data_IF_787958108160
#
_entry.id   IF_787958108160
#
_cell.length_a   1.000
_cell.length_b   1.000
_cell.length_c   1.000
_cell.angle_alpha   90.00
_cell.angle_beta   90.00
_cell.angle_gamma   90.00
#
_symmetry.space_group_name_H-M   'P 1'
#
loop_
_entity.id
_entity.type
_entity.pdbx_description
1 polymer ?
#
# COMPACT_ATOMS: atom_id res chain seq x y z
N UNK A 1 7.16 3.87 54.04
CA UNK A 1 6.07 4.73 53.14
C UNK A 1 6.99 4.65 51.47
N UNK A 2 7.16 3.50 51.02
CA UNK A 2 7.42 2.33 50.15
C UNK A 2 6.50 1.88 49.03
N UNK A 3 5.61 1.03 50.37
CA UNK A 3 4.88 0.25 48.90
C UNK A 3 3.29 0.60 48.52
N UNK A 4 2.94 1.97 49.00
CA UNK A 4 2.21 2.38 48.00
C UNK A 4 2.83 3.22 46.72
N UNK A 5 3.49 3.57 46.97
CA UNK A 5 4.57 4.44 45.63
C UNK A 5 4.67 3.01 44.38
N UNK A 6 4.74 1.81 44.59
CA UNK A 6 4.75 0.37 43.87
C UNK A 6 3.14 0.21 43.15
N UNK A 7 2.44 0.41 44.25
CA UNK A 7 0.87 0.27 43.23
C UNK A 7 0.42 0.61 42.71
N UNK A 8 1.03 2.13 42.73
CA UNK A 8 0.35 3.68 41.63
C UNK A 8 1.79 3.26 40.67
N UNK A 9 2.30 2.50 40.49
CA UNK A 9 3.70 2.22 39.29
C UNK A 9 2.84 1.12 38.54
N UNK A 10 2.18 0.20 38.86
CA UNK A 10 1.43 -1.20 38.19
C UNK A 10 -0.18 -0.45 38.06
N UNK A 11 -0.41 0.23 38.51
CA UNK A 11 -1.73 0.93 38.24
C UNK A 11 -1.83 1.60 36.94
N UNK A 12 -1.22 2.81 36.74
CA UNK A 12 -0.16 3.34 35.30
C UNK A 12 -0.02 2.86 34.05
N UNK A 13 0.31 1.27 34.68
CA UNK A 13 0.17 0.50 33.40
C UNK A 13 -1.32 -0.34 33.03
N UNK A 14 -2.40 0.75 32.36
CA UNK A 14 -3.05 0.04 32.32
C UNK A 14 -3.23 -0.79 31.34
N UNK A 15 -3.64 -2.51 30.97
CA UNK A 15 -3.49 -2.89 30.18
C UNK A 15 -3.45 -2.89 28.78
N UNK A 16 -2.27 -2.77 27.89
CA UNK A 16 -2.04 -2.75 26.32
C UNK A 16 -3.61 -3.48 26.01
N UNK A 17 -4.79 -2.84 25.95
CA UNK A 17 -6.16 -3.70 24.97
C UNK A 17 -5.10 -4.66 23.86
N UNK A 18 -4.95 -6.10 24.21
CA UNK A 18 -4.58 -6.78 23.62
C UNK A 18 -5.28 -7.17 21.92
N UNK A 19 -6.50 -6.49 21.87
CA UNK A 19 -7.57 -6.66 20.48
C UNK A 19 -7.18 -5.62 19.86
N UNK A 20 -6.15 -4.03 19.87
CA UNK A 20 -6.39 -3.19 18.58
C UNK A 20 -5.97 -3.93 17.64
N UNK A 21 -6.52 -3.52 16.42
CA UNK A 21 -6.05 -4.33 15.11
C UNK A 21 -4.73 -3.76 14.48
N UNK A 22 -4.00 -5.03 14.02
CA UNK A 22 -2.64 -4.38 13.49
C UNK A 22 -2.95 -4.09 12.50
N UNK A 23 -2.88 -2.57 12.48
CA UNK A 23 -2.88 -2.14 10.43
C UNK A 23 -1.51 -3.13 9.90
N UNK A 24 -2.06 -3.00 9.10
CA UNK A 24 -1.77 -3.75 7.16
C UNK A 24 -1.73 -2.88 6.07
N UNK A 25 -0.67 -2.37 6.00
CA UNK A 25 -0.04 -1.16 4.75
C UNK A 25 -0.10 -2.19 3.60
N UNK A 26 -0.73 -1.64 2.52
CA UNK A 26 -0.70 -1.99 1.10
C UNK A 26 -0.16 -0.40 0.01
N UNK A 27 0.60 -0.41 -0.51
CA UNK A 27 1.06 0.46 -1.67
C UNK A 27 0.17 0.16 -3.09
N UNK A 28 -0.35 1.15 -3.51
CA UNK A 28 -0.74 1.58 -4.89
C UNK A 28 -0.34 2.61 -5.41
N UNK A 29 -0.14 2.81 -6.84
CA UNK A 29 0.09 3.34 -8.04
C UNK A 29 -1.10 3.69 -9.22
N UNK A 30 -2.02 5.06 -8.72
CA UNK A 30 -3.10 5.16 -9.55
C UNK A 30 -2.54 5.96 -10.44
N UNK A 31 -2.60 6.06 -12.04
CA UNK A 31 -2.76 7.12 -13.09
C UNK A 31 -3.89 7.56 -13.04
N UNK A 32 -3.60 8.88 -11.85
CA UNK A 32 -5.01 9.95 -12.27
C UNK A 32 -4.87 10.92 -13.61
N UNK A 33 -3.88 11.07 -14.09
CA UNK A 33 -3.40 11.75 -15.22
C UNK A 33 -3.25 10.82 -16.52
N UNK A 34 -3.56 11.05 -17.86
CA UNK A 34 -3.13 10.38 -18.75
C UNK A 34 -1.53 10.21 -19.02
N UNK A 35 -1.15 11.15 -18.82
CA UNK A 35 0.60 11.47 -18.61
C UNK A 35 1.25 11.53 -19.64
N UNK A 36 2.42 10.48 -19.88
CA UNK A 36 2.88 10.29 -20.78
C UNK A 36 2.79 8.84 -21.47
N UNK A 37 1.66 7.92 -21.17
CA UNK A 37 1.27 6.79 -21.31
C UNK A 37 0.01 6.58 -21.74
N UNK A 38 -0.99 7.96 -21.51
CA UNK A 38 -1.64 7.83 -22.23
C UNK A 38 -3.44 7.64 -21.04
N UNK A 39 -3.36 6.60 -20.11
CA UNK A 39 -4.13 6.32 -19.63
C UNK A 39 -4.39 6.63 -18.45
N UNK A 40 -5.48 7.74 -18.38
CA UNK A 40 -6.38 8.16 -16.82
C UNK A 40 -6.87 6.96 -16.33
N UNK A 41 -6.74 5.48 -15.90
CA UNK A 41 -7.64 4.41 -15.16
C UNK A 41 -7.54 4.89 -14.21
N UNK A 42 -6.78 5.55 -13.15
CA UNK A 42 -6.35 5.86 -11.79
C UNK A 42 -7.80 6.46 -11.21
N UNK A 43 -8.95 7.20 -12.52
CA UNK A 43 -10.04 7.42 -11.81
C UNK A 43 -11.18 6.88 -11.33
N UNK A 44 -11.11 5.87 -12.23
CA UNK A 44 -12.11 4.42 -12.03
C UNK A 44 -11.69 3.83 -10.66
N UNK A 45 -10.35 3.46 -10.80
CA UNK A 45 -10.05 2.00 -10.33
C UNK A 45 -9.92 2.72 -8.91
N UNK A 46 -9.40 3.37 -8.61
CA UNK A 46 -8.76 4.29 -7.25
C UNK A 46 -10.35 4.29 -6.40
N UNK A 47 -11.93 4.86 -6.95
CA UNK A 47 -13.24 4.50 -6.02
C UNK A 47 -13.09 3.25 -5.59
N UNK A 48 -13.23 2.60 -7.21
CA UNK A 48 -13.35 0.65 -6.65
C UNK A 48 -12.34 -0.12 -5.81
N UNK A 49 -11.23 0.86 -5.46
CA UNK A 49 -10.15 0.29 -4.76
C UNK A 49 -11.02 0.34 -3.47
N UNK A 50 -10.97 1.41 -3.16
CA UNK A 50 -11.62 2.09 -1.78
C UNK A 50 -12.80 1.60 -1.06
N UNK A 51 -13.82 1.18 -2.24
CA UNK A 51 -15.02 0.71 -1.99
C UNK A 51 -14.58 -0.64 -1.38
N UNK A 52 -13.55 -1.65 -1.80
CA UNK A 52 -13.09 -3.02 -1.63
C UNK A 52 -12.47 -2.97 -0.20
N UNK A 53 -11.38 -1.93 -0.06
CA UNK A 53 -11.04 -2.15 1.16
C UNK A 53 -11.88 -1.72 2.43
N UNK A 54 -12.94 -1.06 2.24
CA UNK A 54 -14.31 -0.81 2.93
C UNK A 54 -15.05 -1.86 3.87
N UNK A 55 -14.95 -2.79 2.31
CA UNK A 55 -16.09 -3.67 2.41
C UNK A 55 -14.97 -4.89 3.32
N UNK A 56 -13.76 -5.06 2.92
CA UNK A 56 -13.07 -6.17 3.46
C UNK A 56 -12.62 -5.95 4.70
N UNK A 57 -12.60 -4.78 5.15
CA UNK A 57 -12.56 -4.51 6.80
C UNK A 57 -14.24 -4.39 7.35
N UNK A 58 -15.08 -4.15 6.87
CA UNK A 58 -15.79 -4.24 7.56
C UNK A 58 -16.47 -6.05 7.73
N UNK A 59 -15.56 -6.86 7.38
CA UNK A 59 -15.87 -8.29 7.31
C UNK A 59 -15.07 -9.04 8.33
N UNK A 60 -15.44 -8.95 9.65
CA UNK A 60 -14.07 -9.91 10.86
C UNK A 60 -14.24 -11.21 10.43
N UNK A 61 -14.66 -11.81 9.03
CA UNK A 61 -14.78 -13.12 8.50
C UNK A 61 -13.27 -13.22 7.56
N UNK A 62 -12.81 -12.38 7.08
CA UNK A 62 -11.97 -12.06 6.06
C UNK A 62 -10.46 -11.95 6.63
N UNK A 63 -10.47 -11.07 7.77
CA UNK A 63 -8.81 -10.57 8.18
C UNK A 63 -9.05 -10.54 9.35
N UNK A 64 -9.44 -11.15 10.23
CA UNK A 64 -9.85 -11.22 12.12
C UNK A 64 -8.47 -10.57 12.90
N UNK A 65 -8.51 -9.48 13.50
CA UNK A 65 -7.43 -8.99 14.31
C UNK A 65 -6.71 -7.80 13.22
N UNK A 66 -6.91 -7.67 11.87
CA UNK A 66 -6.16 -6.87 11.00
C UNK A 66 -6.56 -5.57 10.55
N UNK A 67 -6.18 -4.79 10.01
CA UNK A 67 -6.66 -3.56 9.80
C UNK A 67 -5.90 -3.11 8.18
N UNK A 68 -6.65 -3.38 7.29
CA UNK A 68 -6.05 -2.95 5.22
C UNK A 68 -6.26 -1.36 5.71
N UNK A 69 -5.03 -0.77 5.34
CA UNK A 69 -4.67 0.69 4.69
C UNK A 69 -4.49 0.75 3.52
N UNK A 70 -4.34 1.45 2.77
CA UNK A 70 -3.54 1.34 1.25
C UNK A 70 -2.92 3.13 0.98
N UNK A 71 -1.47 2.99 0.93
CA UNK A 71 -1.09 4.42 0.75
C UNK A 71 -0.75 4.03 -0.92
N UNK A 72 -1.50 5.52 -1.46
CA UNK A 72 -1.95 5.44 -2.68
C UNK A 72 -0.95 6.68 -3.05
N UNK A 73 -0.50 6.70 -4.92
CA UNK A 73 0.57 7.87 -5.01
C UNK A 73 0.27 8.00 -6.92
N UNK A 74 0.19 8.85 -7.17
CA UNK A 74 -0.32 9.51 -8.81
C UNK A 74 0.85 8.95 -9.79
N UNK A 75 1.39 8.00 -10.26
CA UNK A 75 2.56 7.99 -11.23
C UNK A 75 2.42 8.71 -12.57
N UNK A 76 1.33 8.91 -12.96
CA UNK A 76 0.73 10.05 -14.18
C UNK A 76 1.37 9.24 -15.14
N UNK A 77 1.47 7.89 -15.10
CA UNK A 77 1.54 6.98 -15.97
C UNK A 77 3.49 7.01 -16.34
N UNK A 78 3.86 7.19 -15.31
CA UNK A 78 5.38 7.89 -16.03
C UNK A 78 6.22 7.28 -15.32
N UNK A 79 7.13 6.86 -15.81
CA UNK A 79 8.29 5.40 -15.20
C UNK A 79 8.74 5.92 -14.22
N UNK A 80 9.48 7.19 -14.50
CA UNK A 80 10.88 8.17 -13.57
C UNK A 80 10.07 8.45 -12.23
N UNK A 81 8.76 8.94 -12.45
CA UNK A 81 7.54 9.57 -11.41
C UNK A 81 7.38 7.77 -10.24
N UNK A 82 7.12 7.49 -10.85
CA UNK A 82 6.42 6.08 -9.93
C UNK A 82 8.12 5.26 -9.61
N UNK A 83 9.06 5.39 -10.30
CA UNK A 83 10.35 4.85 -9.42
C UNK A 83 10.38 5.90 -8.12
N UNK A 84 10.68 7.35 -8.13
CA UNK A 84 10.47 8.17 -7.18
C UNK A 84 9.28 7.60 -5.99
N UNK A 85 8.44 7.50 -6.42
CA UNK A 85 7.23 7.20 -5.45
C UNK A 85 7.12 5.76 -4.85
N UNK A 86 7.99 4.88 -5.65
CA UNK A 86 8.33 3.32 -5.21
C UNK A 86 9.23 3.31 -3.90
N UNK A 87 10.65 4.28 -3.89
CA UNK A 87 11.53 4.58 -3.18
C UNK A 87 11.01 5.41 -2.33
N UNK A 88 9.95 6.39 -2.32
CA UNK A 88 8.76 7.27 -0.75
C UNK A 88 8.49 5.88 -0.51
N UNK A 89 7.81 5.48 -1.20
CA UNK A 89 6.84 3.77 -0.51
C UNK A 89 7.78 3.14 0.07
N UNK A 90 8.83 2.73 0.01
CA UNK A 90 9.55 1.92 0.19
C UNK A 90 10.17 2.12 1.88
N UNK A 91 11.20 3.66 1.64
CA UNK A 91 11.97 3.97 2.58
C UNK A 91 11.29 4.76 3.68
N UNK A 92 9.60 5.31 3.62
CA UNK A 92 8.82 5.97 4.32
C UNK A 92 7.99 5.04 5.30
N UNK A 93 8.03 4.74 6.66
CA UNK A 93 7.19 4.14 7.17
C UNK A 93 5.59 4.44 6.75
N UNK A 94 5.20 3.70 7.38
CA UNK A 94 4.75 2.48 7.48
C UNK A 94 5.42 1.19 6.54
N UNK A 95 5.64 -0.01 6.85
CA UNK A 95 6.10 -1.12 5.90
C UNK A 95 5.21 -1.31 4.81
N UNK A 96 5.04 -1.66 3.99
CA UNK A 96 3.95 -2.09 2.56
C UNK A 96 4.45 -3.74 2.75
N UNK A 97 3.69 -4.45 2.28
CA UNK A 97 3.28 -5.92 2.44
C UNK A 97 3.86 -6.14 0.60
N UNK A 98 2.89 -5.60 0.13
CA UNK A 98 2.27 -5.41 -1.35
C UNK A 98 2.30 -3.98 -2.26
N UNK A 99 2.16 -3.99 -3.73
CA UNK A 99 2.27 -3.23 -4.55
C UNK A 99 1.35 -3.18 -5.17
N UNK A 100 0.20 -2.79 -5.72
CA UNK A 100 -0.85 -2.21 -6.70
C UNK A 100 -0.30 -1.34 -7.82
N UNK A 101 -0.06 -1.95 -8.92
CA UNK A 101 0.78 -1.01 -10.31
C UNK A 101 -0.76 -1.25 -11.62
N UNK A 102 -0.59 0.07 -12.31
CA UNK A 102 -1.52 0.16 -12.73
C UNK A 102 -0.96 0.33 -14.28
N UNK A 103 -0.75 0.94 -14.94
CA UNK A 103 0.31 1.54 -16.23
C UNK A 103 1.33 0.67 -16.77
N UNK A 104 1.15 0.36 -18.02
CA UNK A 104 2.28 -0.74 -18.50
C UNK A 104 3.74 -0.47 -18.41
N UNK A 105 4.07 1.24 -18.21
CA UNK A 105 5.59 1.05 -18.25
C UNK A 105 6.30 1.49 -16.61
N UNK A 106 5.12 1.75 -16.14
CA UNK A 106 5.47 2.02 -14.25
C UNK A 106 5.66 0.28 -13.94
N UNK A 107 3.75 -0.42 -14.25
CA UNK A 107 4.73 -1.63 -13.50
C UNK A 107 5.28 -2.69 -14.10
N UNK A 108 5.89 -2.37 -15.38
CA UNK A 108 7.47 -3.12 -15.77
C UNK A 108 8.46 -2.54 -14.67
N UNK A 109 9.01 -1.47 -14.88
CA UNK A 109 10.42 -1.03 -13.75
C UNK A 109 9.95 -1.33 -12.29
N UNK A 110 8.63 -1.49 -11.72
CA UNK A 110 8.54 -1.91 -10.45
C UNK A 110 8.66 -3.34 -10.26
N UNK A 111 8.21 -4.53 -11.10
CA UNK A 111 8.18 -5.48 -11.41
C UNK A 111 9.48 -6.07 -11.58
N UNK A 112 10.56 -5.35 -12.33
CA UNK A 112 12.02 -5.76 -12.18
C UNK A 112 12.34 -5.28 -11.38
N UNK A 113 12.12 -4.32 -10.46
CA UNK A 113 13.16 -4.09 -9.08
C UNK A 113 12.70 -5.08 -8.07
N UNK A 114 11.32 -5.00 -8.26
CA UNK A 114 10.39 -6.36 -6.67
C UNK A 114 11.28 -7.57 -6.30
N UNK A 115 11.91 -8.22 -6.75
CA UNK A 115 13.29 -9.12 -6.41
C UNK A 115 13.70 -8.66 -4.92
N UNK A 116 14.11 -7.11 -5.23
CA UNK A 116 14.66 -6.74 -4.80
C UNK A 116 15.10 -6.22 -3.37
N UNK A 117 13.77 -6.05 -2.87
CA UNK A 117 12.78 -5.96 -1.96
C UNK A 117 11.74 -7.03 -1.36
N UNK A 118 11.93 -8.18 -2.18
CA UNK A 118 11.32 -9.86 -1.88
C UNK A 118 9.43 -8.87 -1.58
N UNK A 119 9.25 -8.14 -2.73
CA UNK A 119 7.91 -7.42 -2.56
C UNK A 119 6.92 -8.20 -3.67
N UNK A 120 5.73 -8.42 -3.27
CA UNK A 120 4.78 -8.90 -4.27
C UNK A 120 4.05 -7.85 -4.66
N UNK A 121 4.05 -7.73 -6.00
CA UNK A 121 3.52 -6.67 -7.30
C UNK A 121 2.30 -7.38 -8.12
N UNK A 122 1.42 -6.38 -7.68
CA UNK A 122 -0.01 -6.93 -8.48
C UNK A 122 -0.11 -6.00 -10.19
N UNK A 123 0.02 -6.23 -10.79
CA UNK A 123 -0.47 -5.60 -12.24
C UNK A 123 -2.20 -5.17 -12.41
N UNK A 124 -2.74 -4.71 -12.46
CA UNK A 124 -4.38 -4.63 -12.79
C UNK A 124 -4.62 -3.77 -14.47
N UNK A 125 -4.07 -3.49 -14.83
CA UNK A 125 -4.04 -2.22 -15.89
C UNK A 125 -2.52 -2.46 -16.92
N UNK A 126 -1.92 -3.64 -16.74
CA UNK A 126 -0.66 -3.96 -17.59
C UNK A 126 -1.16 -4.56 -18.57
N UNK A 127 -0.96 -4.28 -20.04
CA UNK A 127 -1.35 -4.60 -21.69
C UNK A 127 0.45 -4.40 -21.70
N UNK A 128 0.54 -6.46 -21.56
CA UNK A 128 1.90 -6.65 -22.34
C UNK A 128 2.66 -5.83 -23.89
N UNK A 129 2.98 -4.82 -24.52
CA UNK A 129 3.46 -4.76 -25.46
C UNK A 129 4.60 -5.29 -26.11
N UNK A 130 4.37 -5.57 -26.82
CA UNK A 130 6.01 -6.39 -27.11
C UNK A 130 6.91 -5.54 -27.98
N UNK A 131 6.76 -3.66 -28.08
CA UNK A 131 8.02 -3.44 -28.54
C UNK A 131 8.13 -2.01 -27.52
N UNK A 132 7.67 -2.06 -26.12
CA UNK A 132 8.24 -1.33 -25.07
C UNK A 132 9.50 -0.99 -24.95
N UNK A 133 10.66 -2.09 -25.05
CA UNK A 133 11.69 -2.13 -24.87
C UNK A 133 12.67 -2.26 -26.45
N UNK A 134 13.36 -1.28 -26.41
CA UNK A 134 14.35 -1.55 -27.51
C UNK A 134 15.53 -2.58 -27.33
#
# INVERSE_FOLDING_TARGET
>A
MTVLSWLVLVGALGPLRADDPIPLHIGGTFPMEAGSGGWAGGQACLPAVQMALEDVNSRPDVLPGYVLHMNTSNSKCQAGLATQQLYDLLYTPPTKLMLLAGCSPVTTVIAESAPVWKLVVVGFGRVFWPNFFP
#
